data_IF_667440311120
#
_entry.id   IF_667440311120
#
_cell.length_a   1.000
_cell.length_b   1.000
_cell.length_c   1.000
_cell.angle_alpha   90.00
_cell.angle_beta   90.00
_cell.angle_gamma   90.00
#
_symmetry.space_group_name_H-M   'P 1'
#
loop_
_entity.id
_entity.type
_entity.pdbx_description
1 polymer ?
#
# COMPACT_ATOMS: atom_id res chain seq x y z
N UNK A 1 23.90 5.80 3.33
CA UNK A 1 22.71 6.33 3.33
C UNK A 1 22.34 6.18 2.07
N UNK A 2 23.11 5.04 0.95
CA UNK A 2 22.63 4.49 -0.36
C UNK A 2 21.49 3.42 0.02
N UNK A 3 21.24 2.54 1.06
CA UNK A 3 20.88 1.74 1.10
C UNK A 3 18.86 1.86 1.11
N UNK A 4 18.78 2.83 1.63
CA UNK A 4 16.76 3.19 2.50
C UNK A 4 16.62 3.61 0.84
N UNK A 5 16.79 4.40 -0.35
CA UNK A 5 16.61 4.67 -1.54
C UNK A 5 16.39 3.42 -2.49
N UNK A 6 17.21 2.32 -2.32
CA UNK A 6 17.34 1.33 -2.70
C UNK A 6 15.95 0.21 -2.33
N UNK A 7 15.42 0.11 -1.28
CA UNK A 7 14.37 -0.48 -0.43
C UNK A 7 13.19 0.02 -0.56
N UNK A 8 13.21 1.30 -0.81
CA UNK A 8 12.02 2.48 -0.50
C UNK A 8 11.82 2.14 -2.83
N UNK A 9 12.46 2.14 -3.63
CA UNK A 9 12.30 2.34 -4.74
C UNK A 9 12.11 0.66 -5.38
N UNK A 10 12.73 -0.23 -4.50
CA UNK A 10 12.23 -1.91 -4.76
C UNK A 10 10.86 -1.82 -4.28
N UNK A 11 10.43 -1.70 -3.33
CA UNK A 11 9.11 -1.12 -2.63
C UNK A 11 8.41 -0.71 -3.38
N UNK A 12 8.11 0.39 -4.06
CA UNK A 12 7.50 0.94 -5.45
C UNK A 12 7.37 0.17 -6.56
N UNK A 13 8.53 -0.34 -6.93
CA UNK A 13 8.54 -1.02 -7.91
C UNK A 13 7.79 -2.67 -7.86
N UNK A 14 7.60 -3.52 -7.10
CA UNK A 14 7.19 -4.43 -6.22
C UNK A 14 5.59 -4.13 -6.15
N UNK A 15 5.39 -2.89 -5.88
CA UNK A 15 3.57 -2.56 -5.94
C UNK A 15 3.50 -2.30 -7.41
N UNK A 16 4.30 -1.32 -8.21
CA UNK A 16 3.76 -1.10 -9.65
C UNK A 16 3.53 -2.47 -10.48
N UNK A 17 4.14 -3.77 -10.21
CA UNK A 17 3.64 -4.90 -11.35
C UNK A 17 3.28 -5.48 -10.56
N UNK A 18 2.48 -5.07 -9.12
CA UNK A 18 1.33 -6.05 -9.14
C UNK A 18 0.14 -5.75 -9.80
N UNK A 19 -0.45 -7.26 -10.04
CA UNK A 19 -1.85 -6.71 -10.43
C UNK A 19 -2.82 -7.30 -9.68
N UNK A 20 -4.02 -6.44 -9.02
CA UNK A 20 -4.85 -7.30 -7.96
C UNK A 20 -6.24 -7.84 -8.82
N UNK A 21 -6.61 -8.76 -8.50
CA UNK A 21 -8.02 -9.18 -9.06
C UNK A 21 -9.05 -8.40 -8.19
N UNK A 22 -10.15 -7.73 -8.96
CA UNK A 22 -11.34 -6.83 -8.14
C UNK A 22 -12.25 -7.88 -6.99
N UNK A 23 -12.29 -7.53 -6.18
CA UNK A 23 -12.96 -7.90 -4.92
C UNK A 23 -12.07 -8.61 -4.08
N UNK A 24 -10.69 -8.99 -4.19
CA UNK A 24 -9.69 -9.82 -3.44
C UNK A 24 -8.74 -8.61 -2.67
N UNK A 25 -8.55 -9.30 -1.81
CA UNK A 25 -7.56 -8.98 -1.19
C UNK A 25 -8.12 -7.32 -0.60
N UNK A 26 -7.51 -6.48 -0.29
CA UNK A 26 -7.37 -4.68 0.77
C UNK A 26 -7.35 -4.05 -0.88
N UNK A 27 -6.46 -3.72 -1.81
CA UNK A 27 -6.86 -3.01 -2.97
C UNK A 27 -7.86 -3.49 -3.61
N UNK A 28 -8.10 -4.89 -4.31
CA UNK A 28 -9.24 -5.24 -5.06
C UNK A 28 -11.14 -5.14 -3.86
N UNK A 29 -10.71 -5.09 -2.52
CA UNK A 29 -11.57 -4.91 -2.16
C UNK A 29 -12.07 -3.22 -1.55
N UNK A 30 -11.26 -1.87 -1.47
CA UNK A 30 -11.29 -1.01 -1.74
C UNK A 30 -11.76 -0.32 -2.92
N UNK A 31 -11.10 -0.91 -4.03
CA UNK A 31 -11.94 -0.99 -5.59
C UNK A 31 -13.40 -1.68 -5.79
N UNK A 32 -13.77 -2.75 -5.36
CA UNK A 32 -15.37 -2.64 -5.61
C UNK A 32 -16.29 -1.99 -4.56
N UNK A 33 -15.75 -1.50 -3.08
CA UNK A 33 -16.63 -0.57 -2.27
C UNK A 33 -16.89 0.60 -2.93
N UNK A 34 -15.39 1.36 -3.36
CA UNK A 34 -15.37 2.64 -3.63
C UNK A 34 -14.87 3.68 -2.74
N UNK A 35 -14.12 3.28 -1.74
CA UNK A 35 -13.87 3.45 -0.23
C UNK A 35 -12.28 3.99 -0.18
N UNK A 36 -11.65 3.54 1.09
CA UNK A 36 -10.68 3.94 1.58
C UNK A 36 -10.79 3.43 2.77
N UNK A 37 -8.82 2.62 2.94
CA UNK A 37 -8.85 1.51 4.12
C UNK A 37 -7.37 2.10 4.56
N UNK A 38 -7.00 2.38 5.89
CA UNK A 38 -5.81 2.46 6.59
C UNK A 38 -5.41 0.96 6.77
N UNK A 39 -4.18 0.77 6.23
CA UNK A 39 -3.46 -0.27 6.37
C UNK A 39 -1.87 0.20 7.21
N UNK A 40 -1.33 -0.83 8.30
CA UNK A 40 -0.63 -0.89 9.30
C UNK A 40 -0.01 -1.65 9.20
N UNK A 41 1.35 -1.88 8.61
CA UNK A 41 1.72 -3.50 8.20
C UNK A 41 2.22 -4.78 9.08
N UNK A 42 2.76 -3.51 10.49
CA UNK A 42 2.53 -3.84 11.68
C UNK A 42 2.04 -4.83 12.46
N UNK A 43 0.31 -4.71 11.94
CA UNK A 43 -0.59 -5.85 12.61
C UNK A 43 -1.34 -6.22 11.38
N UNK A 44 -0.94 -6.55 9.96
CA UNK A 44 -1.78 -6.84 8.96
C UNK A 44 -1.19 -8.73 8.11
N UNK A 45 -0.27 -8.72 9.31
CA UNK A 45 1.12 -10.15 8.88
C UNK A 45 -0.09 -11.57 9.69
N UNK A 46 -1.31 -11.35 9.80
CA UNK A 46 -1.93 -12.24 10.37
C UNK A 46 -3.76 -12.40 9.97
N UNK A 47 -4.16 -11.33 8.86
CA UNK A 47 -5.23 -11.02 8.70
C UNK A 47 -6.02 -11.00 7.39
N UNK A 48 -4.72 -11.35 6.23
CA UNK A 48 -5.02 -11.34 4.88
C UNK A 48 -4.46 -12.52 3.97
N UNK A 49 -4.89 -12.88 3.19
CA UNK A 49 -4.52 -14.01 2.60
C UNK A 49 -3.16 -13.96 2.41
N UNK A 50 -2.30 -15.23 2.58
CA UNK A 50 -1.09 -15.30 2.94
C UNK A 50 -0.12 -14.83 1.99
N UNK A 51 -0.83 -14.93 0.46
CA UNK A 51 -0.06 -15.21 -0.82
C UNK A 51 -0.21 -13.17 -1.09
N UNK A 52 -0.86 -12.67 -0.71
CA UNK A 52 -0.75 -11.09 -1.24
C UNK A 52 -0.14 -10.31 -0.12
N UNK A 53 0.06 -11.18 1.54
CA UNK A 53 0.33 -10.39 2.37
C UNK A 53 2.42 -10.36 1.96
N UNK A 54 2.89 -12.16 1.88
CA UNK A 54 3.88 -11.98 1.16
C UNK A 54 5.05 -11.33 0.45
N UNK A 55 4.42 -10.95 -0.49
CA UNK A 55 5.27 -10.50 -1.23
C UNK A 55 5.10 -8.43 -1.34
N UNK A 56 3.78 -8.03 -1.87
CA UNK A 56 3.85 -6.71 -1.97
C UNK A 56 4.40 -6.35 -0.21
N UNK A 57 3.45 -6.54 0.78
CA UNK A 57 3.22 -5.79 2.03
C UNK A 57 5.26 -6.05 2.63
N UNK A 58 5.86 -7.45 2.43
CA UNK A 58 7.37 -7.43 3.28
C UNK A 58 7.92 -6.72 2.40
N UNK A 59 7.89 -6.26 1.14
CA UNK A 59 8.68 -5.08 0.63
C UNK A 59 8.60 -3.76 1.02
N UNK A 60 7.43 -3.42 1.48
CA UNK A 60 7.02 -2.13 2.20
C UNK A 60 7.06 -1.88 3.53
N UNK A 61 7.60 -3.33 4.40
CA UNK A 61 7.95 -3.34 5.90
C UNK A 61 9.47 -3.11 5.95
N UNK A 62 9.94 -3.99 5.08
CA UNK A 62 11.20 -3.74 4.73
C UNK A 62 12.13 -2.53 4.30
N UNK A 63 11.34 -1.57 3.61
CA UNK A 63 11.73 -0.11 3.13
C UNK A 63 11.34 0.98 4.34
N UNK A 64 10.94 -0.08 5.62
CA UNK A 64 10.44 1.25 7.11
C UNK A 64 9.06 1.32 6.58
N UNK A 65 7.96 1.16 5.83
CA UNK A 65 6.37 1.84 5.94
C UNK A 65 6.10 1.38 6.89
N UNK A 66 5.19 2.60 7.28
CA UNK A 66 4.18 2.00 8.82
C UNK A 66 3.08 2.27 8.38
N UNK A 67 2.51 3.29 7.78
CA UNK A 67 1.02 3.32 7.02
C UNK A 67 1.10 3.36 5.56
N UNK A 68 0.24 2.45 5.22
CA UNK A 68 -0.46 2.68 4.09
C UNK A 68 -1.77 3.27 3.84
N UNK A 69 -2.14 4.06 3.21
CA UNK A 69 -3.49 4.37 2.56
C UNK A 69 -3.66 4.06 1.40
N UNK A 70 -4.58 2.94 0.83
CA UNK A 70 -5.65 3.01 -0.20
C UNK A 70 -7.07 3.46 -0.36
N UNK A 71 -7.10 4.13 -1.26
CA UNK A 71 -8.47 4.54 -1.72
C UNK A 71 -8.64 4.88 -3.08
N UNK A 72 -10.22 4.14 -3.20
CA UNK A 72 -10.34 4.25 -4.85
C UNK A 72 -10.53 5.37 -5.33
N UNK A 73 -10.09 5.81 -6.43
CA UNK A 73 -10.57 7.18 -7.48
C UNK A 73 -11.39 7.27 -8.35
N UNK A 74 -12.42 6.97 -8.10
CA UNK A 74 -13.44 6.23 -9.41
C UNK A 74 -13.55 5.76 -10.33
N UNK A 75 -13.63 6.07 -11.64
CA UNK A 75 -13.24 5.02 -12.86
C UNK A 75 -11.33 4.87 -12.92
N UNK A 76 -10.93 5.59 -12.36
CA UNK A 76 -9.61 5.97 -12.56
C UNK A 76 -8.80 4.71 -12.09
N UNK A 77 -9.47 3.83 -10.94
CA UNK A 77 -8.51 3.00 -10.50
C UNK A 77 -8.96 3.34 -8.51
N UNK A 78 -7.42 2.62 -8.09
CA UNK A 78 -6.94 2.38 -6.44
C UNK A 78 -6.00 3.28 -6.52
N UNK A 79 -5.81 4.30 -5.70
CA UNK A 79 -4.70 4.98 -5.37
C UNK A 79 -4.14 4.00 -3.76
N UNK A 80 -2.34 3.89 -3.78
CA UNK A 80 -1.56 3.32 -2.97
C UNK A 80 -0.64 4.28 -2.59
N UNK A 81 -0.46 4.65 -1.04
CA UNK A 81 -0.11 6.18 -0.36
C UNK A 81 0.82 5.27 0.77
N UNK A 82 1.91 5.78 0.94
CA UNK A 82 2.80 4.92 1.99
C UNK A 82 3.53 5.94 2.65
N UNK A 83 3.94 6.30 3.94
CA UNK A 83 4.78 6.77 5.03
C UNK A 83 5.63 6.37 5.67
N UNK A 84 7.23 6.66 6.29
CA UNK A 84 7.97 6.04 6.84
C UNK A 84 7.31 6.11 8.42
N UNK A 85 6.09 6.95 8.65
CA UNK A 85 6.09 7.32 9.82
C UNK A 85 4.86 6.60 10.42
N UNK A 86 4.33 6.48 11.24
CA UNK A 86 2.89 6.32 11.61
C UNK A 86 2.24 7.50 11.97
N UNK A 87 0.78 7.15 10.87
CA UNK A 87 -0.22 8.59 10.74
C UNK A 87 -1.18 8.10 11.16
N UNK A 88 -1.94 8.36 12.29
CA UNK A 88 -3.41 8.58 12.34
C UNK A 88 -4.26 10.01 11.09
N UNK A 89 -5.84 9.18 11.38
CA UNK A 89 -6.14 9.94 10.38
C UNK A 89 -6.20 11.44 10.23
N UNK A 90 -5.86 12.04 11.05
CA UNK A 90 -5.73 13.53 11.47
C UNK A 90 -4.34 14.12 10.87
N UNK A 91 -3.28 13.65 10.28
CA UNK A 91 -2.29 14.54 10.18
C UNK A 91 -1.37 13.72 8.80
N UNK A 92 -1.87 13.85 7.46
CA UNK A 92 -1.29 13.42 6.48
C UNK A 92 -0.52 15.13 5.85
N UNK A 93 0.91 15.66 6.37
CA UNK A 93 1.94 16.44 6.09
C UNK A 93 3.11 15.52 5.40
N UNK A 94 3.94 14.40 5.48
CA UNK A 94 4.53 13.85 4.96
C UNK A 94 4.37 12.10 4.38
N UNK A 95 3.72 12.40 3.10
CA UNK A 95 3.18 11.76 2.29
C UNK A 95 4.35 11.22 1.53
N UNK A 96 5.23 9.64 1.76
CA UNK A 96 6.35 9.55 1.08
C UNK A 96 6.62 9.08 -0.68
N UNK A 97 5.56 8.79 -0.56
CA UNK A 97 5.19 7.76 -2.04
C UNK A 97 3.77 8.10 -2.62
N UNK A 98 3.55 7.90 -3.79
CA UNK A 98 2.15 7.49 -4.49
C UNK A 98 2.01 6.80 -5.26
N UNK A 99 1.03 5.75 -5.72
CA UNK A 99 0.83 5.20 -7.00
C UNK A 99 -0.75 4.91 -7.54
N UNK A 100 -1.52 4.75 -8.71
CA UNK A 100 -1.86 4.92 -9.52
C UNK A 100 -2.04 3.82 -9.77
N UNK A 101 -3.17 2.87 -9.52
CA UNK A 101 -3.55 1.57 -10.63
C UNK A 101 -5.22 1.68 -11.17
N UNK A 102 -5.11 1.86 -12.32
CA UNK A 102 -6.12 1.92 -13.32
C UNK A 102 -6.72 0.31 -13.39
N UNK A 103 -7.88 -0.15 -12.87
CA UNK A 103 -8.75 -0.78 -13.67
C UNK A 103 -8.59 -1.61 -15.00
#
# INVERSE_FOLDING_TARGET
MHRAHDFLGLAVAKMAYHVYSLGEGIVGQVAVSGGHRWVFPEYNGNCHSASEFHNVWESQISAGVKTILVVAVGPCGVVQLGSLRKVGSYNWTHCTYERIQSY
#
